data_IF_156805728914
#
_entry.id   IF_156805728914
#
_cell.length_a   1.000
_cell.length_b   1.000
_cell.length_c   1.000
_cell.angle_alpha   90.00
_cell.angle_beta   90.00
_cell.angle_gamma   90.00
#
_symmetry.space_group_name_H-M   'P 1'
#
loop_
_entity.id
_entity.type
_entity.pdbx_description
1 polymer ?
#
# COMPACT_ATOMS: atom_id res chain seq x y z
N UNK A 1 20.01 -8.96 -24.08
CA UNK A 1 19.47 -8.31 -25.54
C UNK A 1 18.33 -8.76 -25.12
N UNK A 2 18.04 -9.87 -25.87
CA UNK A 2 16.64 -10.13 -25.40
C UNK A 2 15.57 -10.26 -24.29
N UNK A 3 16.24 -9.94 -23.53
CA UNK A 3 15.49 -9.99 -21.97
C UNK A 3 15.14 -8.09 -21.78
N UNK A 4 16.10 -7.22 -21.93
CA UNK A 4 15.88 -6.31 -22.40
C UNK A 4 15.33 -5.50 -23.03
N UNK A 5 14.77 -6.22 -24.20
CA UNK A 5 13.55 -5.90 -25.49
C UNK A 5 12.13 -6.82 -24.89
N UNK A 6 12.52 -7.83 -23.94
CA UNK A 6 11.07 -8.64 -23.33
C UNK A 6 10.68 -7.18 -22.14
N UNK A 7 11.67 -6.69 -21.15
CA UNK A 7 11.27 -5.61 -20.61
C UNK A 7 10.60 -4.42 -20.98
N UNK A 8 11.15 -3.89 -22.15
CA UNK A 8 11.02 -2.89 -22.86
C UNK A 8 9.60 -3.42 -23.31
N UNK A 9 9.43 -4.56 -24.09
CA UNK A 9 7.97 -4.19 -24.65
C UNK A 9 6.84 -4.85 -23.98
N UNK A 10 7.11 -5.67 -22.78
CA UNK A 10 5.74 -5.43 -21.26
C UNK A 10 5.52 -4.22 -21.07
N UNK A 11 6.91 -2.76 -21.11
CA UNK A 11 6.33 -1.49 -20.35
C UNK A 11 5.69 -1.12 -21.31
N UNK A 12 6.02 -0.90 -22.85
CA UNK A 12 5.42 -0.62 -24.07
C UNK A 12 4.12 -1.35 -23.96
N UNK A 13 3.68 -2.28 -23.77
CA UNK A 13 2.72 -3.23 -24.42
C UNK A 13 1.17 -2.94 -23.20
N UNK A 14 1.30 -1.76 -22.52
CA UNK A 14 0.43 -1.27 -21.94
C UNK A 14 -0.72 -2.31 -20.70
N UNK A 15 -0.13 -3.66 -20.70
CA UNK A 15 -0.65 -4.39 -20.01
C UNK A 15 0.08 -4.68 -18.38
N UNK A 16 0.02 -5.00 -17.41
CA UNK A 16 -0.25 -5.12 -16.34
C UNK A 16 0.52 -6.43 -15.88
N UNK A 17 1.44 -7.05 -16.99
CA UNK A 17 2.59 -8.03 -16.46
C UNK A 17 3.41 -8.28 -15.60
N UNK A 18 3.29 -7.62 -14.11
CA UNK A 18 4.32 -7.29 -13.31
C UNK A 18 5.20 -8.99 -12.55
N UNK A 19 4.17 -10.13 -13.23
CA UNK A 19 4.74 -11.09 -13.21
C UNK A 19 5.67 -11.88 -14.12
N UNK A 20 5.59 -11.16 -15.30
CA UNK A 20 6.60 -10.95 -16.38
C UNK A 20 7.60 -10.29 -16.35
N UNK A 21 7.35 -9.31 -15.92
CA UNK A 21 8.45 -8.02 -15.90
C UNK A 21 9.24 -8.32 -14.50
N UNK A 22 8.97 -8.84 -13.29
CA UNK A 22 9.63 -9.78 -12.57
C UNK A 22 10.08 -10.78 -12.44
N UNK A 23 9.73 -11.75 -13.80
CA UNK A 23 10.43 -12.94 -14.08
C UNK A 23 11.27 -12.98 -15.21
N UNK A 24 11.64 -11.42 -15.59
CA UNK A 24 12.51 -11.76 -16.90
C UNK A 24 13.76 -11.25 -16.53
N UNK A 25 14.23 -11.00 -15.22
CA UNK A 25 15.60 -10.29 -14.27
C UNK A 25 16.37 -11.68 -14.63
N UNK A 26 15.36 -12.71 -14.15
CA UNK A 26 15.85 -14.22 -13.95
C UNK A 26 16.50 -15.02 -14.96
N UNK A 27 16.49 -14.69 -16.33
CA UNK A 27 17.06 -15.23 -17.47
C UNK A 27 17.76 -14.88 -17.89
N UNK A 28 18.60 -13.76 -17.31
CA UNK A 28 19.21 -12.32 -18.10
C UNK A 28 20.74 -11.99 -17.67
N UNK A 29 20.94 -12.93 -16.29
CA UNK A 29 22.35 -12.94 -15.77
C UNK A 29 22.36 -11.07 -15.82
N UNK A 30 21.70 -10.02 -15.47
CA UNK A 30 22.17 -9.08 -15.44
C UNK A 30 22.36 -8.55 -14.04
N UNK A 31 23.94 -8.18 -14.80
CA UNK A 31 24.73 -7.17 -13.69
C UNK A 31 24.61 -6.19 -13.49
N UNK A 32 23.92 -5.24 -12.37
CA UNK A 32 23.12 -3.83 -12.57
C UNK A 32 24.61 -2.73 -13.12
N UNK A 33 25.30 -3.50 -13.79
CA UNK A 33 26.16 -2.47 -14.61
C UNK A 33 25.56 -2.35 -16.06
N UNK A 34 25.14 -1.01 -15.79
CA UNK A 34 25.03 0.35 -16.81
C UNK A 34 24.69 1.50 -16.61
N UNK A 35 23.84 1.41 -15.87
CA UNK A 35 23.76 3.19 -14.90
C UNK A 35 24.28 3.40 -14.51
N UNK A 36 25.35 3.72 -13.57
CA UNK A 36 26.05 4.29 -12.30
C UNK A 36 25.77 5.48 -11.99
N UNK A 37 24.73 6.64 -11.70
CA UNK A 37 24.86 7.67 -10.99
C UNK A 37 26.27 7.49 -9.88
N UNK A 38 27.18 8.44 -10.67
CA UNK A 38 28.25 9.29 -9.93
C UNK A 38 28.17 9.48 -8.85
N UNK A 39 28.84 9.53 -7.66
CA UNK A 39 28.89 10.51 -6.37
C UNK A 39 28.62 11.51 -6.40
N UNK A 40 28.99 12.74 -7.47
CA UNK A 40 28.63 13.64 -8.07
C UNK A 40 26.89 13.95 -8.27
N UNK A 41 26.38 12.98 -9.05
CA UNK A 41 25.16 13.49 -9.74
C UNK A 41 24.38 12.71 -8.47
N UNK A 42 24.24 11.92 -7.69
CA UNK A 42 23.79 11.23 -6.52
C UNK A 42 23.61 12.77 -5.64
N UNK A 43 25.09 13.34 -5.04
CA UNK A 43 24.74 15.19 -4.80
C UNK A 43 23.94 15.92 -5.56
N UNK A 44 23.93 16.13 -6.48
CA UNK A 44 23.35 16.67 -7.10
C UNK A 44 21.90 16.69 -6.93
N UNK A 45 21.74 15.38 -7.29
CA UNK A 45 19.82 15.33 -7.03
C UNK A 45 19.68 15.22 -5.56
N UNK A 46 20.12 14.85 -4.83
CA UNK A 46 20.29 14.96 -2.72
C UNK A 46 19.61 16.62 -2.75
N UNK A 47 20.98 17.73 -3.21
CA UNK A 47 20.81 18.67 -3.04
C UNK A 47 19.39 19.13 -4.20
N UNK A 48 18.91 18.59 -5.07
CA UNK A 48 17.68 19.60 -5.65
C UNK A 48 16.64 18.96 -4.96
N UNK A 49 16.73 17.67 -4.27
CA UNK A 49 15.78 17.20 -3.51
C UNK A 49 15.31 18.57 -2.46
N UNK A 50 16.49 18.85 -2.14
CA UNK A 50 16.27 19.92 -0.84
C UNK A 50 15.62 21.04 -1.28
N UNK A 51 15.73 21.79 -2.34
CA UNK A 51 15.67 22.83 -2.59
C UNK A 51 14.04 23.08 -3.70
N UNK A 52 13.72 21.73 -4.05
CA UNK A 52 12.31 21.84 -5.38
C UNK A 52 11.63 20.79 -4.69
N UNK A 53 12.11 19.47 -3.78
CA UNK A 53 11.48 18.91 -3.54
C UNK A 53 9.93 18.41 -3.04
N UNK A 54 8.79 18.28 -3.30
CA UNK A 54 7.19 18.51 -2.84
C UNK A 54 6.87 17.25 -2.81
N UNK A 55 7.06 17.12 -1.61
CA UNK A 55 6.49 15.35 -0.40
C UNK A 55 5.02 14.85 -0.87
N UNK A 56 4.21 15.84 -1.04
CA UNK A 56 2.82 15.52 -1.54
C UNK A 56 2.45 14.83 -2.70
N UNK A 57 3.56 15.80 -3.95
CA UNK A 57 3.19 15.60 -5.31
C UNK A 57 4.31 13.57 -5.15
N UNK A 58 5.10 13.90 -4.22
CA UNK A 58 6.29 12.22 -3.98
C UNK A 58 5.25 11.27 -3.54
N UNK A 59 4.43 11.52 -2.99
CA UNK A 59 3.42 10.31 -2.25
C UNK A 59 2.44 9.91 -3.73
N UNK A 60 2.25 10.93 -4.16
CA UNK A 60 0.99 10.63 -5.47
C UNK A 60 2.16 9.87 -6.60
N UNK A 61 2.99 10.23 -6.95
CA UNK A 61 3.86 9.16 -7.44
C UNK A 61 4.38 7.80 -7.21
N UNK A 62 4.63 7.54 -5.29
CA UNK A 62 4.79 6.36 -4.87
C UNK A 62 3.49 5.44 -5.14
N UNK A 63 2.08 6.32 -5.29
CA UNK A 63 1.37 5.72 -5.44
C UNK A 63 0.87 5.10 -6.57
N UNK A 64 1.42 5.50 -7.86
CA UNK A 64 1.38 5.14 -8.80
C UNK A 64 1.43 3.68 -9.13
N UNK A 65 -0.26 2.83 -9.99
CA UNK A 65 0.08 1.75 -9.60
C UNK A 65 1.43 0.86 -11.01
N UNK A 66 1.60 1.61 -11.62
CA UNK A 66 2.41 1.04 -12.67
C UNK A 66 4.40 1.12 -11.54
N UNK A 67 4.77 1.76 -10.70
CA UNK A 67 5.55 1.56 -9.94
C UNK A 67 5.84 0.74 -8.90
N UNK A 68 4.36 0.45 -8.72
CA UNK A 68 3.89 -0.99 -7.51
C UNK A 68 4.39 -1.11 -6.45
N UNK A 69 4.99 0.29 -5.92
CA UNK A 69 5.50 0.97 -4.53
C UNK A 69 4.77 0.14 -3.28
N UNK A 70 3.44 0.60 -3.59
CA UNK A 70 2.31 0.06 -2.34
C UNK A 70 1.96 -0.91 -2.75
N UNK A 71 1.93 -2.06 -3.53
CA UNK A 71 1.60 -3.31 -3.23
C UNK A 71 2.72 -4.21 -3.05
N UNK A 72 4.40 -3.73 -2.43
CA UNK A 72 5.37 -4.41 -2.30
C UNK A 72 5.55 -3.49 -0.69
N UNK A 73 5.04 -2.40 -0.32
CA UNK A 73 5.86 -1.67 1.12
C UNK A 73 4.64 -1.47 1.81
N UNK A 74 4.58 -1.11 2.96
CA UNK A 74 3.71 -0.81 3.68
C UNK A 74 4.08 0.90 4.13
N UNK A 75 3.41 1.37 4.44
CA UNK A 75 3.29 2.59 5.52
C UNK A 75 2.41 2.52 6.48
N UNK A 76 3.17 2.72 7.66
CA UNK A 76 1.92 2.72 8.74
C UNK A 76 1.29 1.15 8.94
N UNK A 77 1.75 0.55 8.45
CA UNK A 77 1.38 -0.62 8.14
C UNK A 77 0.49 -0.68 7.05
N UNK A 78 0.00 -0.03 6.22
CA UNK A 78 -0.92 -0.19 5.37
C UNK A 78 -0.40 -0.16 4.03
N UNK A 79 -0.46 -1.53 3.35
CA UNK A 79 0.43 -1.36 2.12
C UNK A 79 1.13 -3.13 1.76
N UNK A 80 1.64 -3.23 1.23
CA UNK A 80 2.36 -4.69 0.82
C UNK A 80 3.39 -4.99 1.85
N UNK A 81 3.37 -6.41 1.94
CA UNK A 81 4.81 -7.08 2.70
C UNK A 81 5.49 -7.58 2.66
N UNK A 82 6.28 -7.68 0.99
CA UNK A 82 6.58 -7.94 0.34
C UNK A 82 8.34 -7.00 0.82
N UNK A 83 8.30 -6.18 0.45
CA UNK A 83 9.28 -4.61 0.97
C UNK A 83 9.05 -4.60 2.47
N UNK A 84 10.66 -3.99 2.84
CA UNK A 84 10.16 -3.35 4.05
C UNK A 84 9.06 -2.28 4.21
N UNK A 85 8.75 -1.92 5.21
CA UNK A 85 7.96 -1.26 6.05
C UNK A 85 8.68 0.14 5.93
N UNK A 86 8.35 1.11 5.10
CA UNK A 86 9.23 2.21 4.86
C UNK A 86 8.52 3.48 5.89
N UNK A 87 7.34 2.79 7.07
CA UNK A 87 6.97 3.70 8.29
C UNK A 87 8.04 5.05 8.32
N UNK A 88 9.21 4.52 8.84
CA UNK A 88 10.30 5.07 9.59
C UNK A 88 11.68 5.99 8.59
N UNK A 89 11.40 5.07 7.31
CA UNK A 89 12.39 5.43 6.38
C UNK A 89 13.21 6.43 6.05
N UNK A 90 12.71 7.61 6.17
CA UNK A 90 13.20 8.83 6.27
C UNK A 90 14.32 9.66 7.23
N UNK A 91 13.59 8.72 8.72
CA UNK A 91 14.12 9.62 9.61
C UNK A 91 15.41 8.21 9.86
N UNK A 92 15.20 6.96 9.81
CA UNK A 92 16.51 6.68 9.46
C UNK A 92 17.66 6.01 8.78
N UNK A 93 17.01 6.84 7.31
CA UNK A 93 17.74 6.98 6.57
C UNK A 93 18.54 8.05 5.58
N UNK A 94 19.80 8.19 5.26
CA UNK A 94 20.15 9.65 4.61
C UNK A 94 19.42 9.38 3.40
N UNK A 95 19.01 10.53 2.82
CA UNK A 95 18.66 10.82 1.83
C UNK A 95 19.35 10.23 0.35
N UNK A 96 21.14 10.15 0.15
CA UNK A 96 21.56 9.60 -0.73
C UNK A 96 21.54 7.73 -0.07
N UNK A 97 21.54 7.22 0.82
CA UNK A 97 20.71 6.00 1.07
C UNK A 97 19.62 5.57 0.08
N UNK A 98 18.36 6.55 -0.25
CA UNK A 98 17.38 6.65 -0.54
C UNK A 98 17.30 6.58 -1.93
N UNK A 99 18.42 7.11 -2.38
CA UNK A 99 18.60 7.19 -3.85
C UNK A 99 19.25 6.27 -4.62
N UNK A 100 20.51 5.57 -3.78
CA UNK A 100 20.96 4.58 -3.82
C UNK A 100 20.04 3.02 -4.02
N UNK A 101 19.15 3.30 -3.14
CA UNK A 101 18.70 1.80 -2.85
C UNK A 101 17.25 1.71 -4.22
N UNK A 102 16.47 2.76 -3.99
CA UNK A 102 15.71 3.37 -5.59
C UNK A 102 16.56 2.54 -7.41
N UNK A 103 17.42 3.56 -7.22
CA UNK A 103 18.42 2.77 -8.74
C UNK A 103 18.85 1.88 -8.66
N UNK A 104 19.65 1.47 -7.36
CA UNK A 104 20.02 -0.14 -7.17
C UNK A 104 19.73 -0.94 -6.04
N UNK A 105 18.14 -1.81 -6.10
CA UNK A 105 18.08 -2.40 -5.40
C UNK A 105 18.78 -3.73 -4.40
N UNK A 106 19.46 -4.55 -5.38
CA UNK A 106 20.46 -5.32 -5.12
C UNK A 106 21.93 -4.67 -4.25
N UNK A 107 22.63 -3.71 -4.28
CA UNK A 107 23.63 -3.14 -4.08
C UNK A 107 23.48 -2.81 -2.02
N UNK A 108 22.15 -2.79 -1.75
CA UNK A 108 22.23 -2.74 -0.02
C UNK A 108 20.89 -3.02 0.52
N UNK A 109 20.54 -4.59 0.18
CA UNK A 109 19.32 -5.45 0.27
C UNK A 109 19.79 -5.20 2.18
N UNK A 110 18.38 -4.58 2.79
CA UNK A 110 17.93 -5.00 4.03
C UNK A 110 18.06 -6.45 4.90
N UNK A 111 18.80 -6.25 5.92
CA UNK A 111 18.47 -7.73 6.65
C UNK A 111 17.22 -8.38 6.44
N UNK A 112 16.94 -9.89 6.63
CA UNK A 112 15.77 -10.20 6.47
C UNK A 112 15.00 -10.01 4.72
N UNK A 113 15.95 -9.31 4.24
CA UNK A 113 15.03 -9.18 2.52
C UNK A 113 15.88 -9.25 1.88
N UNK A 114 16.67 -10.48 1.80
CA UNK A 114 16.99 -11.29 0.41
C UNK A 114 15.70 -11.79 0.30
N UNK A 115 15.87 -12.77 -0.89
CA UNK A 115 14.67 -13.47 -1.68
C UNK A 115 15.44 -15.03 -1.32
N UNK A 116 14.24 -15.87 -1.91
CA UNK A 116 14.66 -16.73 -1.53
C UNK A 116 14.27 -17.51 -3.00
N UNK A 117 15.60 -18.31 -3.55
CA UNK A 117 14.76 -19.52 -4.60
C UNK A 117 14.72 -20.55 -4.07
N UNK A 118 13.49 -21.67 -4.14
CA UNK A 118 13.27 -22.96 -3.97
C UNK A 118 12.65 -23.48 -4.90
N UNK A 119 13.85 -24.49 -5.17
CA UNK A 119 13.80 -25.53 -5.99
C UNK A 119 12.78 -26.62 -5.39
N UNK A 120 11.69 -27.11 -6.13
CA UNK A 120 11.13 -28.04 -5.24
C UNK A 120 11.29 -29.57 -6.37
N UNK A 121 10.93 -30.49 -5.88
CA UNK A 121 11.28 -32.57 -6.06
C UNK A 121 10.27 -32.29 -6.98
N UNK A 122 9.00 -31.60 -7.27
CA UNK A 122 8.21 -31.60 -8.66
C UNK A 122 8.29 -30.80 -9.54
N UNK A 123 9.83 -30.28 -9.61
CA UNK A 123 9.97 -29.53 -10.66
C UNK A 123 9.63 -27.86 -10.19
N UNK A 124 9.06 -27.54 -9.41
CA UNK A 124 8.43 -25.89 -9.42
C UNK A 124 9.69 -25.30 -8.71
N UNK A 125 9.72 -23.89 -9.62
CA UNK A 125 10.79 -22.85 -8.84
C UNK A 125 9.68 -21.71 -8.01
N UNK A 126 10.19 -21.57 -6.76
CA UNK A 126 9.27 -20.57 -6.24
C UNK A 126 10.05 -19.29 -5.54
N UNK A 127 9.76 -18.36 -6.07
CA UNK A 127 10.67 -16.95 -5.38
C UNK A 127 9.75 -16.58 -4.75
N UNK A 128 10.95 -16.10 -3.53
CA UNK A 128 9.25 -15.08 -2.67
C UNK A 128 10.51 -14.21 -1.48
N UNK A 129 10.27 -13.91 -0.58
CA UNK A 129 10.71 -13.69 0.70
C UNK A 129 10.33 -14.18 1.89
N UNK A 130 11.79 -15.14 2.67
CA UNK A 130 10.88 -15.95 3.48
C UNK A 130 10.35 -15.27 4.80
N UNK A 131 9.33 -15.75 5.49
CA UNK A 131 8.62 -14.65 6.52
C UNK A 131 8.97 -15.20 7.26
N UNK A 132 8.97 -16.70 7.69
CA UNK A 132 8.85 -17.91 8.55
C UNK A 132 9.45 -18.94 7.92
N UNK A 133 10.40 -19.74 9.17
CA UNK A 133 10.32 -21.00 8.66
C UNK A 133 10.08 -21.88 9.93
N UNK A 134 9.62 -22.93 10.03
CA UNK A 134 9.41 -23.92 11.19
C UNK A 134 9.85 -24.83 11.11
N UNK A 135 10.19 -26.48 11.75
CA UNK A 135 11.10 -27.51 11.44
C UNK A 135 10.56 -28.00 10.33
N UNK A 136 9.31 -27.90 10.24
CA UNK A 136 8.73 -28.78 8.60
C UNK A 136 8.41 -28.39 7.08
N UNK A 137 8.58 -26.49 7.56
CA UNK A 137 8.05 -25.97 6.83
C UNK A 137 8.45 -24.63 6.19
N UNK A 138 8.50 -24.46 4.92
CA UNK A 138 8.82 -22.24 4.62
C UNK A 138 7.55 -21.94 4.26
N UNK A 139 7.14 -20.55 5.08
CA UNK A 139 6.49 -19.76 4.20
C UNK A 139 7.13 -18.41 3.41
N UNK A 140 6.87 -18.73 2.20
CA UNK A 140 7.36 -17.94 1.18
C UNK A 140 6.33 -15.85 0.88
N UNK A 141 6.77 -15.46 1.02
CA UNK A 141 6.07 -14.46 0.70
C UNK A 141 6.10 -14.49 -0.78
N UNK A 142 5.45 -14.33 -2.36
CA UNK A 142 5.49 -14.08 -3.56
C UNK A 142 5.49 -12.40 -3.81
N UNK A 143 5.96 -12.03 -4.87
CA UNK A 143 5.52 -10.74 -5.44
C UNK A 143 4.46 -10.41 -5.44
N UNK A 144 3.17 -11.11 -5.54
CA UNK A 144 1.97 -11.02 -5.37
C UNK A 144 1.43 -10.73 -4.24
N UNK A 145 2.52 -10.36 -3.13
CA UNK A 145 2.12 -10.58 -1.55
C UNK A 145 0.90 -11.72 -1.15
N UNK A 146 1.67 -12.92 -1.92
CA UNK A 146 0.23 -14.46 -1.14
C UNK A 146 1.83 -14.98 -0.35
N UNK A 147 1.54 -15.49 0.97
CA UNK A 147 1.90 -16.30 1.24
C UNK A 147 1.82 -17.75 0.64
N UNK A 148 2.61 -18.44 0.77
CA UNK A 148 3.01 -19.61 -0.93
C UNK A 148 3.71 -20.66 0.57
N UNK A 149 3.17 -21.66 1.35
CA UNK A 149 3.76 -23.26 2.01
C UNK A 149 4.80 -23.97 1.16
N UNK A 150 5.83 -23.88 1.43
CA UNK A 150 6.78 -25.39 1.10
C UNK A 150 6.72 -26.36 2.11
N UNK A 151 6.88 -27.63 2.16
CA UNK A 151 7.13 -28.97 3.30
C UNK A 151 8.73 -28.87 2.63
N UNK A 152 9.49 -29.01 3.93
CA UNK A 152 10.93 -28.59 3.49
C UNK A 152 11.38 -30.11 2.93
N UNK A 153 10.39 -31.28 2.93
CA UNK A 153 10.89 -32.62 2.44
C UNK A 153 10.33 -32.59 0.86
N UNK A 154 9.77 -30.88 0.16
CA UNK A 154 10.02 -31.26 -1.09
C UNK A 154 11.00 -30.54 -1.63
N UNK A 155 11.35 -29.52 -0.56
CA UNK A 155 12.56 -28.54 -1.39
C UNK A 155 14.11 -29.14 -1.85
N UNK A 156 14.04 -29.20 -3.13
CA UNK A 156 14.99 -29.96 -3.52
C UNK A 156 16.46 -28.90 -3.75
N UNK A 157 16.58 -27.48 -3.79
CA UNK A 157 17.44 -27.02 -3.30
C UNK A 157 16.68 -25.53 -2.90
N UNK A 158 17.80 -24.56 -2.20
CA UNK A 158 17.40 -23.15 -1.48
C UNK A 158 18.29 -22.37 -2.20
N UNK A 159 18.36 -21.68 -3.00
CA UNK A 159 19.66 -20.28 -3.11
C UNK A 159 18.94 -18.84 -2.62
N UNK A 160 19.85 -18.30 -2.57
CA UNK A 160 19.68 -16.99 -1.47
C UNK A 160 20.04 -16.40 -3.23
N UNK A 161 19.03 -14.99 -3.14
CA UNK A 161 18.77 -14.50 -4.71
C UNK A 161 18.94 -12.74 -4.51
N UNK A 162 19.03 -12.24 -5.47
CA UNK A 162 19.06 -10.79 -5.21
C UNK A 162 17.54 -9.98 -4.62
N UNK A 163 17.39 -8.85 -4.46
CA UNK A 163 16.19 -8.23 -4.09
C UNK A 163 15.11 -8.53 -5.10
N UNK A 164 13.84 -8.64 -4.84
CA UNK A 164 12.59 -8.51 -5.35
C UNK A 164 11.91 -7.26 -5.55
N UNK A 165 12.69 -6.13 -5.21
CA UNK A 165 12.36 -4.77 -5.68
C UNK A 165 13.37 -4.71 -7.55
N UNK A 166 12.26 -4.81 -8.26
CA UNK A 166 12.90 -4.45 -9.56
C UNK A 166 14.38 -3.33 -9.94
N UNK A 167 14.79 -3.56 -10.13
CA UNK A 167 15.70 -2.32 -10.64
C UNK A 167 15.35 -1.46 -12.48
N UNK A 168 15.32 -0.07 -12.24
CA UNK A 168 15.20 0.44 -13.14
C UNK A 168 13.78 0.75 -12.99
N UNK A 169 12.53 0.82 -11.81
CA UNK A 169 11.64 1.08 -12.00
C UNK A 169 11.31 2.62 -11.65
N UNK A 170 12.60 3.37 -10.83
CA UNK A 170 12.03 4.90 -11.27
C UNK A 170 12.28 5.42 -12.84
N UNK A 171 12.92 4.56 -13.54
CA UNK A 171 14.13 5.23 -14.88
C UNK A 171 13.30 6.39 -15.88
N UNK A 172 11.73 6.10 -15.87
CA UNK A 172 10.78 6.43 -16.68
C UNK A 172 10.01 7.58 -16.17
N UNK A 173 10.63 7.81 -14.52
CA UNK A 173 9.99 8.90 -14.29
C UNK A 173 10.65 10.23 -14.68
N UNK A 174 9.95 11.37 -15.05
CA UNK A 174 10.55 12.57 -15.33
C UNK A 174 11.12 13.03 -13.82
N UNK A 175 12.52 14.07 -14.25
CA UNK A 175 13.15 13.98 -13.13
C UNK A 175 12.72 14.99 -11.90
N UNK A 176 11.61 16.01 -12.42
CA UNK A 176 11.19 16.14 -11.20
C UNK A 176 10.19 15.27 -10.08
N UNK A 177 9.59 14.09 -10.71
CA UNK A 177 8.70 12.98 -10.36
C UNK A 177 9.60 12.39 -9.58
N UNK A 178 10.65 12.41 -9.65
CA UNK A 178 12.29 11.53 -8.79
C UNK A 178 12.41 12.29 -8.07
N UNK A 179 12.52 13.38 -8.01
CA UNK A 179 13.15 14.52 -6.74
C UNK A 179 11.89 14.64 -5.65
N UNK A 180 10.34 14.93 -6.07
CA UNK A 180 9.32 14.44 -5.30
C UNK A 180 9.57 13.53 -5.14
N UNK A 181 9.86 11.79 -5.60
CA UNK A 181 9.52 10.75 -4.55
C UNK A 181 10.92 10.67 -3.71
N UNK A 182 11.59 11.33 -3.96
CA UNK A 182 12.58 11.42 -3.15
C UNK A 182 12.49 12.27 -1.59
N UNK A 183 12.15 13.43 -1.91
CA UNK A 183 11.52 14.45 -1.24
C UNK A 183 10.51 13.57 -0.39
N UNK A 184 9.45 12.87 -0.89
CA UNK A 184 8.44 12.09 0.53
C UNK A 184 8.78 11.14 1.04
N UNK A 185 10.01 10.15 0.53
CA UNK A 185 10.46 9.15 1.42
C UNK A 185 11.05 9.81 2.36
N UNK A 186 11.99 10.69 2.11
CA UNK A 186 12.70 11.71 3.22
C UNK A 186 12.21 12.24 4.36
N UNK A 187 10.62 12.48 4.44
CA UNK A 187 9.81 13.05 5.73
C UNK A 187 9.11 11.52 6.35
N UNK A 188 9.19 10.63 5.97
CA UNK A 188 8.42 9.19 6.44
C UNK A 188 9.07 9.37 8.17
N UNK A 189 8.62 9.12 8.47
CA UNK A 189 8.67 9.25 10.31
C UNK A 189 9.63 10.18 10.75
N UNK A 190 9.07 11.27 9.98
CA UNK A 190 9.75 12.60 10.66
C UNK A 190 8.14 13.33 11.16
N UNK A 191 8.37 14.35 12.42
CA UNK A 191 7.00 14.42 12.90
C UNK A 191 6.88 15.82 11.75
N UNK A 192 5.23 15.67 11.63
CA UNK A 192 4.78 16.09 10.22
C UNK A 192 3.42 15.72 9.56
N UNK A 193 3.01 16.02 8.39
CA UNK A 193 1.68 15.22 8.00
C UNK A 193 2.18 14.02 6.79
N UNK A 194 3.32 13.65 7.17
CA UNK A 194 4.14 12.34 6.39
C UNK A 194 4.22 11.52 7.73
N UNK A 195 3.74 11.65 9.08
CA UNK A 195 4.58 11.09 9.81
C UNK A 195 3.19 9.72 10.07
N UNK A 196 3.50 8.31 9.56
CA UNK A 196 3.00 7.37 9.53
C UNK A 196 3.21 6.03 10.89
N UNK A 197 4.06 7.20 11.94
CA UNK A 197 4.09 6.31 13.09
C UNK A 197 3.42 5.91 14.49
N UNK A 198 2.41 6.61 13.88
CA UNK A 198 0.80 6.94 14.85
C UNK A 198 -0.44 5.86 14.18
N UNK A 199 -0.98 5.03 14.77
CA UNK A 199 -1.77 4.28 14.36
C UNK A 199 -3.36 4.78 14.47
N UNK A 200 -3.20 6.30 14.66
CA UNK A 200 -4.43 7.13 15.10
C UNK A 200 -5.10 7.73 13.87
N UNK A 201 -5.27 7.36 12.97
CA UNK A 201 -5.76 7.89 11.55
C UNK A 201 -6.04 6.70 10.43
N UNK A 202 -7.12 6.80 9.82
CA UNK A 202 -7.76 5.63 8.99
C UNK A 202 -6.56 5.37 7.98
N UNK A 203 -5.73 4.16 7.85
CA UNK A 203 -4.73 4.00 6.20
C UNK A 203 -5.47 3.27 5.39
N UNK A 204 -6.37 1.90 5.93
CA UNK A 204 -6.89 1.30 5.06
C UNK A 204 -8.57 1.03 5.51
N UNK A 205 -9.11 1.42 3.74
CA UNK A 205 -10.40 1.79 3.80
C UNK A 205 -10.98 0.12 3.29
N UNK A 206 -12.13 0.17 3.28
CA UNK A 206 -13.36 -0.71 2.45
C UNK A 206 -13.90 -0.38 2.02
N UNK A 207 -13.87 -0.10 0.29
CA UNK A 207 -14.84 0.31 -0.18
C UNK A 207 -16.17 -0.53 -1.29
N UNK A 208 -17.19 -0.41 -1.16
CA UNK A 208 -18.08 -0.94 -1.61
C UNK A 208 -18.86 0.35 -2.69
N UNK A 209 -19.51 -0.29 -3.61
CA UNK A 209 -20.84 0.27 -4.50
C UNK A 209 -21.81 -0.30 -3.83
N UNK A 210 -22.99 0.78 -4.03
CA UNK A 210 -24.16 -0.03 -4.07
C UNK A 210 -24.52 -0.24 -5.05
N UNK A 211 -26.05 -1.13 -5.95
CA UNK A 211 -26.95 -0.70 -6.67
C UNK A 211 -28.23 -0.89 -6.01
N UNK A 212 -29.38 -1.30 -6.95
CA UNK A 212 -30.68 -1.44 -7.22
C UNK A 212 -31.16 -2.62 -6.67
N UNK A 213 -30.39 -3.90 -6.31
CA UNK A 213 -30.46 -4.81 -5.93
C UNK A 213 -30.11 -5.02 -4.37
N UNK A 214 -29.09 -4.22 -3.81
CA UNK A 214 -28.60 -3.79 -2.44
C UNK A 214 -29.72 -2.47 -2.24
N UNK A 215 -29.96 -2.19 -2.89
CA UNK A 215 -31.11 -1.60 -1.84
C UNK A 215 -32.66 -2.25 -1.60
N UNK A 216 -33.05 -2.83 -1.90
CA UNK A 216 -33.90 -3.95 -1.41
C UNK A 216 -33.36 -4.64 0.37
N UNK A 217 -32.03 -4.62 0.43
CA UNK A 217 -31.55 -4.72 1.61
C UNK A 217 -31.66 -3.80 2.81
N UNK A 218 -31.86 -2.57 2.51
CA UNK A 218 -31.22 -1.36 3.08
C UNK A 218 -29.99 -0.95 3.74
N UNK A 219 -29.72 0.81 4.17
CA UNK A 219 -28.00 0.81 4.35
C UNK A 219 -27.40 -0.13 5.12
N UNK A 220 -28.53 -0.52 6.51
CA UNK A 220 -27.84 -1.16 7.66
C UNK A 220 -27.61 -1.86 7.21
N UNK A 221 -28.17 -3.24 6.50
CA UNK A 221 -27.28 -4.70 6.03
C UNK A 221 -26.21 -4.66 5.61
N UNK A 222 -25.81 -3.14 5.25
CA UNK A 222 -24.36 -2.85 3.78
C UNK A 222 -23.91 -2.86 5.28
N UNK A 223 -23.78 -1.50 5.98
CA UNK A 223 -23.33 -1.18 7.31
C UNK A 223 -23.14 -2.04 8.69
N UNK A 224 -23.29 -3.13 8.66
CA UNK A 224 -23.29 -3.79 9.71
C UNK A 224 -22.14 -4.73 10.51
N UNK A 225 -21.28 -3.40 9.98
CA UNK A 225 -19.86 -3.93 10.40
C UNK A 225 -19.33 -4.82 9.24
N UNK A 226 -19.84 -6.02 8.55
CA UNK A 226 -19.07 -6.53 7.76
C UNK A 226 -18.78 -6.11 6.45
N UNK A 227 -17.52 -5.19 6.55
CA UNK A 227 -16.60 -4.47 5.66
C UNK A 227 -15.22 -5.52 5.48
N UNK A 228 -14.81 -6.66 6.04
CA UNK A 228 -14.66 -7.55 5.75
C UNK A 228 -14.72 -8.65 4.73
N UNK A 229 -16.32 -8.91 4.26
CA UNK A 229 -16.53 -9.55 3.24
C UNK A 229 -16.65 -9.79 1.83
N UNK A 230 -16.83 -10.34 0.76
CA UNK A 230 -15.88 -10.51 -0.38
C UNK A 230 -16.35 -9.18 -1.22
N UNK A 231 -17.36 -8.30 -0.81
CA UNK A 231 -18.23 -7.24 -2.02
C UNK A 231 -17.23 -6.21 -1.29
N UNK A 232 -16.40 -5.91 -0.97
CA UNK A 232 -15.90 -4.67 -0.24
C UNK A 232 -13.89 -5.00 -0.56
N UNK A 233 -13.54 -3.86 -1.50
CA UNK A 233 -12.66 -3.71 -1.90
C UNK A 233 -11.61 -2.80 -1.02
N UNK A 234 -10.11 -3.57 -0.75
CA UNK A 234 -9.15 -2.99 0.30
C UNK A 234 -8.65 -1.38 -0.44
N UNK A 235 -8.65 -0.42 0.20
CA UNK A 235 -7.96 0.96 -0.73
C UNK A 235 -6.96 1.62 0.40
N UNK A 236 -5.87 2.01 0.13
CA UNK A 236 -5.28 2.40 1.48
C UNK A 236 -5.66 4.09 0.49
N UNK A 237 -5.65 4.44 2.01
CA UNK A 237 -5.61 5.88 1.30
C UNK A 237 -4.02 6.38 1.92
N UNK A 238 -4.50 8.46 1.72
CA UNK A 238 -2.56 9.00 1.98
C UNK A 238 -2.05 8.81 3.49
N UNK A 239 -0.59 9.15 3.46
CA UNK A 239 -0.18 8.63 4.49
C UNK A 239 -0.99 9.87 5.83
N UNK A 240 -1.25 10.85 5.77
CA UNK A 240 -2.11 11.85 6.68
C UNK A 240 -3.57 10.92 6.64
N UNK A 241 -4.28 9.87 6.40
CA UNK A 241 -5.39 9.33 6.84
C UNK A 241 -5.89 9.74 5.20
N UNK A 242 -5.80 10.43 4.51
CA UNK A 242 -7.41 11.17 3.62
C UNK A 242 -7.45 9.96 2.49
N UNK A 243 -8.37 9.58 2.53
CA UNK A 243 -8.72 8.96 1.43
C UNK A 243 -9.80 9.90 0.17
N UNK A 244 -8.71 10.13 -1.01
CA UNK A 244 -9.34 10.96 -2.03
C UNK A 244 -10.70 10.54 -2.30
N UNK A 245 -11.03 11.35 -3.60
CA UNK A 245 -12.41 11.34 -4.56
C UNK A 245 -11.87 10.38 -5.53
N UNK A 246 -10.94 10.49 -6.18
CA UNK A 246 -10.09 9.45 -7.07
C UNK A 246 -9.89 8.10 -6.94
N UNK A 247 -9.43 7.96 -5.06
CA UNK A 247 -9.52 6.70 -4.61
C UNK A 247 -10.83 6.40 -4.45
N UNK A 248 -11.71 6.67 -4.03
CA UNK A 248 -13.35 6.43 -3.56
C UNK A 248 -13.54 6.32 -5.48
N UNK A 249 -14.06 6.71 -6.37
CA UNK A 249 -14.45 6.94 -7.33
C UNK A 249 -13.57 5.41 -7.85
N UNK A 250 -12.39 5.16 -7.86
CA UNK A 250 -11.79 4.02 -8.62
C UNK A 250 -12.43 2.64 -7.66
N UNK A 251 -12.16 2.76 -6.69
CA UNK A 251 -12.71 1.62 -5.55
C UNK A 251 -14.02 1.13 -5.52
N UNK A 252 -14.89 2.24 -6.08
CA UNK A 252 -16.46 1.76 -6.19
C UNK A 252 -16.83 1.96 -7.48
N UNK A 253 -15.81 1.42 -8.52
CA UNK A 253 -16.40 1.41 -10.32
C UNK A 253 -17.23 0.23 -10.28
N UNK A 254 -18.42 0.07 -10.70
CA UNK A 254 -19.02 -0.80 -10.70
C UNK A 254 -19.16 -1.06 -12.44
N UNK A 255 -18.39 -0.79 -12.75
CA UNK A 255 -18.60 -1.09 -14.43
C UNK A 255 -19.47 0.15 -15.36
N UNK A 256 -19.53 0.19 -16.43
CA UNK A 256 -20.25 1.17 -17.18
C UNK A 256 -21.95 1.19 -17.53
N UNK A 257 -22.53 -0.17 -17.07
CA UNK A 257 -23.76 -0.66 -17.19
C UNK A 257 -24.62 -0.74 -15.68
N UNK A 258 -24.01 -0.49 -14.58
CA UNK A 258 -24.28 -0.38 -13.05
C UNK A 258 -24.66 0.69 -12.75
N UNK A 259 -25.57 0.89 -12.59
CA UNK A 259 -26.04 2.71 -11.78
C UNK A 259 -25.59 2.38 -10.43
N UNK A 260 -24.68 2.89 -10.06
CA UNK A 260 -24.22 2.91 -8.39
C UNK A 260 -25.14 4.12 -7.55
N UNK A 261 -25.74 3.37 -6.59
CA UNK A 261 -26.93 4.87 -5.72
C UNK A 261 -26.22 5.27 -4.73
N UNK A 262 -25.41 3.81 -3.99
CA UNK A 262 -24.66 4.53 -2.73
C UNK A 262 -22.92 4.12 -2.82
N UNK A 263 -21.96 5.03 -2.17
CA UNK A 263 -20.83 4.40 -2.05
C UNK A 263 -20.30 4.74 -0.57
N UNK A 264 -19.68 3.07 0.08
CA UNK A 264 -19.97 2.78 0.94
C UNK A 264 -18.14 3.11 1.40
N UNK A 265 -17.77 3.05 2.70
CA UNK A 265 -16.54 3.47 2.64
C UNK A 265 -15.77 3.06 4.29
N UNK A 266 -15.57 1.72 4.61
CA UNK A 266 -15.79 1.28 6.21
C UNK A 266 -14.04 1.21 6.18
N UNK A 267 -14.07 1.53 7.76
CA UNK A 267 -12.73 1.18 8.31
C UNK A 267 -12.87 0.57 9.64
N UNK A 268 -11.84 -0.32 10.34
CA UNK A 268 -11.76 -0.70 11.37
C UNK A 268 -10.65 -0.01 12.59
N UNK A 269 -11.14 -0.09 14.19
CA UNK A 269 -9.92 0.25 14.72
C UNK A 269 -10.20 -0.09 16.10
N UNK A 270 -9.10 -0.15 17.21
CA UNK A 270 -9.44 -1.18 18.38
C UNK A 270 -9.15 -0.09 19.61
N UNK A 271 -9.83 -0.33 19.92
CA UNK A 271 -9.73 0.36 21.70
C UNK A 271 -9.51 -0.58 22.16
N UNK A 272 -8.15 -0.18 23.10
CA UNK A 272 -7.39 -0.64 24.17
C UNK A 272 -8.45 -0.98 25.58
N UNK A 273 -9.21 -0.11 26.31
CA UNK A 273 -10.00 0.23 27.13
C UNK A 273 -11.47 0.49 26.99
N UNK A 274 -12.29 0.02 27.20
CA UNK A 274 -13.38 0.56 27.45
C UNK A 274 -13.80 2.49 28.03
N UNK A 275 -14.19 3.05 26.96
CA UNK A 275 -14.24 4.12 27.68
C UNK A 275 -15.16 5.20 26.45
N UNK A 276 -14.92 6.52 27.19
CA UNK A 276 -15.26 7.30 25.80
C UNK A 276 -13.97 7.26 24.45
N UNK A 277 -14.60 7.62 23.76
CA UNK A 277 -13.84 7.83 22.07
C UNK A 277 -14.41 8.29 21.77
N UNK A 278 -13.43 9.80 21.16
CA UNK A 278 -13.80 11.05 20.17
C UNK A 278 -13.18 10.42 18.89
N UNK A 279 -14.09 10.12 17.72
CA UNK A 279 -13.89 10.00 16.73
C UNK A 279 -14.26 11.34 15.57
N UNK A 280 -12.63 11.80 15.19
CA UNK A 280 -12.95 13.09 14.75
C UNK A 280 -13.13 12.94 13.02
N UNK A 281 -13.78 12.82 12.22
CA UNK A 281 -13.99 13.40 10.51
C UNK A 281 -14.37 14.18 9.95
N UNK A 282 -13.59 13.93 8.49
CA UNK A 282 -13.75 15.25 7.48
C UNK A 282 -14.31 14.81 6.42
N UNK A 283 -14.53 15.72 5.58
CA UNK A 283 -15.26 15.61 4.40
C UNK A 283 -16.86 14.21 4.55
N UNK A 284 -17.58 14.75 5.47
CA UNK A 284 -18.53 13.47 5.44
C UNK A 284 -20.03 14.42 5.45
N UNK A 285 -19.69 15.34 4.56
CA UNK A 285 -21.11 16.13 4.30
C UNK A 285 -22.03 15.59 3.49
N UNK A 286 -23.06 15.34 4.07
CA UNK A 286 -24.22 14.05 3.65
C UNK A 286 -24.09 12.36 3.86
N UNK A 287 -23.00 12.51 4.43
CA UNK A 287 -22.72 11.36 4.55
C UNK A 287 -23.48 10.93 5.67
N UNK A 288 -24.02 9.35 5.48
CA UNK A 288 -24.64 8.80 6.85
C UNK A 288 -23.41 7.85 7.41
N UNK A 289 -23.30 7.85 8.97
CA UNK A 289 -22.31 7.29 9.83
C UNK A 289 -23.12 5.88 10.34
N UNK A 290 -21.94 5.34 10.93
CA UNK A 290 -22.39 3.50 11.63
C UNK A 290 -20.99 3.57 12.47
N UNK A 291 -21.32 3.38 13.38
CA UNK A 291 -20.57 2.52 14.18
C UNK A 291 -21.11 1.35 14.98
N UNK A 292 -20.27 0.40 14.65
CA UNK A 292 -20.44 -1.14 14.88
C UNK A 292 -22.10 -1.58 14.59
N UNK A 293 -22.53 -0.90 12.94
CA UNK A 293 -23.89 -1.03 12.80
C UNK A 293 -24.94 -0.29 12.81
N UNK A 294 -24.71 0.25 14.15
CA UNK A 294 -25.45 1.55 14.61
C UNK A 294 -25.37 2.65 14.27
N UNK A 295 -27.13 3.17 13.36
CA UNK A 295 -26.51 5.10 12.88
C UNK A 295 -26.55 5.82 14.48
N UNK A 296 -25.43 6.61 13.80
CA UNK A 296 -25.09 8.09 14.84
C UNK A 296 -25.40 9.11 14.25
N UNK A 297 -25.55 10.58 14.70
CA UNK A 297 -25.60 11.30 14.21
C UNK A 297 -24.37 12.16 13.22
N UNK A 298 -24.36 12.36 12.46
CA UNK A 298 -23.49 12.90 11.11
C UNK A 298 -22.43 14.73 12.07
N UNK A 299 -21.96 14.17 12.37
CA UNK A 299 -20.97 15.65 13.10
C UNK A 299 -19.33 15.24 12.65
N UNK A 300 -18.34 16.62 12.88
CA UNK A 300 -17.41 15.91 12.33
C UNK A 300 -16.26 15.40 13.67
N UNK A 301 -17.36 15.79 15.04
CA UNK A 301 -16.51 15.00 15.79
C UNK A 301 -17.79 14.28 16.82
N UNK A 302 -17.36 12.59 16.72
CA UNK A 302 -18.54 12.09 17.16
C UNK A 302 -17.58 11.59 18.35
N UNK A 303 -18.47 11.45 19.56
CA UNK A 303 -18.43 11.37 21.02
C UNK A 303 -19.19 10.27 21.21
N UNK A 304 -18.79 9.11 21.62
CA UNK A 304 -19.41 7.56 22.05
C UNK A 304 -18.69 7.19 22.76
N UNK A 305 -19.31 5.90 23.82
CA UNK A 305 -18.49 5.36 24.83
C UNK A 305 -18.58 3.87 23.89
N UNK A 306 -17.54 3.03 24.11
CA UNK A 306 -17.50 2.00 23.27
C UNK A 306 -16.49 1.04 24.40
N UNK A 307 -16.84 -0.35 24.00
CA UNK A 307 -15.95 -1.63 25.00
C UNK A 307 -14.77 -1.64 24.73
N UNK A 308 -13.89 -2.21 24.85
CA UNK A 308 -12.36 -2.83 24.69
C UNK A 308 -12.76 -3.79 23.34
N UNK A 309 -12.16 -3.34 22.63
CA UNK A 309 -11.81 -4.35 21.27
C UNK A 309 -11.94 -3.62 20.09
N UNK A 310 -12.33 -4.32 19.00
CA UNK A 310 -12.31 -3.79 17.64
C UNK A 310 -13.64 -3.36 17.22
N UNK A 311 -13.99 -2.22 16.89
CA UNK A 311 -14.98 -1.40 16.20
C UNK A 311 -14.79 -1.17 15.08
N UNK A 312 -16.07 -1.24 14.37
CA UNK A 312 -15.95 -0.64 12.09
C UNK A 312 -17.20 0.83 12.52
N UNK A 313 -16.21 1.54 11.48
CA UNK A 313 -16.94 2.78 10.75
C UNK A 313 -17.35 3.00 10.11
N UNK A 314 -18.49 2.84 9.62
CA UNK A 314 -18.41 2.91 7.90
C UNK A 314 -19.42 3.89 7.43
N UNK A 315 -19.06 4.68 7.08
CA UNK A 315 -19.70 5.88 6.34
C UNK A 315 -20.30 5.29 4.33
N UNK A 316 -22.00 6.10 4.20
CA UNK A 316 -22.22 6.50 3.19
C UNK A 316 -22.47 7.17 2.45
N UNK A 317 -21.90 7.69 1.72
CA UNK A 317 -21.98 8.79 0.50
C UNK A 317 -23.18 8.86 -0.97
N UNK A 318 -23.90 9.46 -1.59
CA UNK A 318 -24.63 9.81 -2.42
C UNK A 318 -23.10 9.45 -3.58
N UNK A 319 -23.72 9.06 -4.38
CA UNK A 319 -22.75 8.63 -5.28
C UNK A 319 -22.06 10.33 -6.40
N UNK A 320 -23.09 10.55 -6.54
CA UNK A 320 -23.01 12.12 -7.15
C UNK A 320 -22.33 13.66 -6.64
N UNK A 321 -22.36 13.32 -4.77
CA UNK A 321 -21.85 14.41 -4.02
C UNK A 321 -20.76 13.90 -3.35
N UNK A 322 -19.84 12.69 -4.50
CA UNK A 322 -18.39 12.68 -3.34
C UNK A 322 -17.63 13.68 -2.48
N UNK A 323 -17.03 13.69 -1.56
CA UNK A 323 -16.17 14.45 -0.89
C UNK A 323 -15.36 14.64 -1.43
N UNK A 324 -13.65 15.64 -1.69
CA UNK A 324 -12.97 15.78 -2.16
C UNK A 324 -11.87 14.69 -1.77
N UNK A 325 -12.02 14.80 -0.45
CA UNK A 325 -11.63 13.56 0.96
C UNK A 325 -12.20 13.42 1.79
N UNK A 326 -12.15 11.97 2.46
CA UNK A 326 -12.34 11.85 3.66
C UNK A 326 -11.30 11.39 4.73
N UNK A 327 -11.30 11.86 5.92
CA UNK A 327 -10.65 11.10 6.93
C UNK A 327 -11.43 10.75 8.07
N UNK A 328 -10.56 9.34 8.90
CA UNK A 328 -10.85 9.32 10.20
C UNK A 328 -9.80 9.25 11.04
N UNK A 329 -10.04 9.94 12.56
CA UNK A 329 -8.85 9.94 13.41
C UNK A 329 -9.52 9.91 14.70
N UNK A 330 -8.90 9.25 15.84
CA UNK A 330 -9.01 9.34 17.12
C UNK A 330 -7.65 8.94 17.75
N UNK A 331 -7.76 9.92 18.84
CA UNK A 331 -6.64 9.53 19.80
C UNK A 331 -6.62 8.27 21.17
N UNK A 332 -8.01 7.85 21.29
CA UNK A 332 -8.07 6.87 21.98
C UNK A 332 -8.15 5.67 21.26
N UNK A 333 -8.22 5.55 19.90
CA UNK A 333 -8.42 4.46 19.57
C UNK A 333 -6.50 4.02 18.44
N UNK A 334 -6.94 2.46 18.00
CA UNK A 334 -5.67 2.61 16.38
C UNK A 334 -6.47 1.97 15.49
N UNK A 335 -6.35 2.80 14.63
CA UNK A 335 -7.00 2.02 13.38
C UNK A 335 -5.96 0.91 12.76
N UNK A 336 -6.54 0.00 12.19
CA UNK A 336 -6.28 -0.91 11.69
C UNK A 336 -5.86 -1.20 10.41
N UNK A 337 -5.20 -1.91 9.79
CA UNK A 337 -4.35 -2.00 8.45
C UNK A 337 -4.60 -3.30 8.57
N UNK A 338 -4.67 -4.23 8.48
CA UNK A 338 -5.13 -6.18 8.08
C UNK A 338 -6.67 -5.96 7.38
#
# INVERSE_FOLDING_TARGET
MAAKAGLRAIREGGRPLQTLALALPRSAGLKDEEITLSRSEIRALTKAVARTGDPARGEQVYRRAELGCVGCHAIGGAGGRVGPDLTSIGASAPLDYLVESLYYPNRKIKEGYHSLLVETRDNQVLLGMLEREDDSRLFLRNVANQSVTVAKADVRKRTQANSLMPAGLIDQLERQDQIDLFSFMSRLGKAGAFDASKGNVARVWRLRAANHRDQQFGDDRIADGGINRRRWLAVNSLVDGRLTDAMLKKGTNAGQWVGVIGVYAGTEFEVAQAGEVTLQLEGIDGAKVWIDGEVVDTASEIKTRLAAGKHSLVLRFDPKALPKAVKASTSQGTFLVD
#
